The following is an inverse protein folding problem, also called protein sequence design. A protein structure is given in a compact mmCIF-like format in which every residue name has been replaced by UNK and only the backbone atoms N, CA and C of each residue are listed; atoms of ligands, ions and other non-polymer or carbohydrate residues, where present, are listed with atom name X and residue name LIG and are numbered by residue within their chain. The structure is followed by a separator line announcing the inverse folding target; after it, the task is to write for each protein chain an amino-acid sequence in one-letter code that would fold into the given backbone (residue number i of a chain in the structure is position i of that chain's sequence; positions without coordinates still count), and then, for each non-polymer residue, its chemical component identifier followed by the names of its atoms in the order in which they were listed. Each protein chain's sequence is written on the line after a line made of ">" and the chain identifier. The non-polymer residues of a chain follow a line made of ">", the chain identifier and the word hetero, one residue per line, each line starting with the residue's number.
data_IF_474217484246
#
_entry.id   IF_474217484246
#
_cell.length_a   1.000
_cell.length_b   1.000
_cell.length_c   1.000
_cell.angle_alpha   90.00
_cell.angle_beta   90.00
_cell.angle_gamma   90.00
#
_symmetry.space_group_name_H-M   'P 1'
#
loop_
_entity.id
_entity.type
_entity.pdbx_description
1 polymer ?
#
# COMPACT_ATOMS: atom_id res chain seq x y z
N UNK A 1 29.11 52.95 23.64
CA UNK A 1 30.27 52.79 22.24
C UNK A 1 29.45 52.10 20.93
N UNK A 2 29.07 50.60 21.41
CA UNK A 2 28.35 49.88 20.57
C UNK A 2 26.76 50.17 20.36
N UNK A 3 26.49 50.66 20.84
CA UNK A 3 25.20 51.07 20.37
C UNK A 3 25.06 52.55 19.21
N UNK A 4 25.79 53.30 19.57
CA UNK A 4 26.43 54.58 18.72
C UNK A 4 26.63 53.98 17.34
N UNK A 5 27.47 52.67 17.20
CA UNK A 5 28.22 52.27 16.13
C UNK A 5 27.11 51.32 15.36
N UNK A 6 25.60 51.31 15.93
CA UNK A 6 24.97 50.36 15.46
C UNK A 6 25.67 48.57 15.93
N UNK A 7 26.71 48.11 15.05
CA UNK A 7 27.31 46.89 15.01
C UNK A 7 28.43 47.31 14.45
N UNK A 8 29.68 46.73 15.92
CA UNK A 8 30.41 46.98 15.64
C UNK A 8 31.43 45.69 15.32
N UNK A 9 32.44 45.34 14.31
CA UNK A 9 33.40 44.39 14.00
C UNK A 9 34.60 44.52 15.71
N UNK A 10 34.29 43.34 16.07
CA UNK A 10 35.21 42.46 17.12
C UNK A 10 36.49 43.25 17.17
N UNK A 11 37.44 43.03 16.29
CA UNK A 11 38.68 43.95 15.46
C UNK A 11 38.61 44.96 16.18
N UNK A 12 37.73 46.14 15.34
CA UNK A 12 37.29 47.28 15.56
C UNK A 12 37.42 47.88 16.99
N UNK A 13 36.38 46.99 18.00
CA UNK A 13 35.95 47.08 19.28
C UNK A 13 37.09 46.92 19.96
N UNK A 14 38.22 46.00 19.61
CA UNK A 14 39.10 45.74 20.64
C UNK A 14 40.57 46.94 20.61
N UNK A 15 40.33 46.87 19.14
CA UNK A 15 41.33 48.59 18.54
C UNK A 15 40.68 49.74 19.61
N UNK A 16 39.50 50.02 19.81
CA UNK A 16 38.87 51.01 20.48
C UNK A 16 39.12 51.44 21.96
N UNK A 17 39.17 49.84 22.61
CA UNK A 17 39.40 49.93 23.91
C UNK A 17 40.91 49.74 24.20
N UNK A 18 41.96 48.94 23.30
CA UNK A 18 43.32 49.12 23.45
C UNK A 18 43.49 50.35 23.68
N UNK A 19 43.39 51.57 22.79
CA UNK A 19 44.06 53.06 22.77
C UNK A 19 43.36 53.67 24.03
N UNK A 20 44.40 54.86 24.33
CA UNK A 20 43.58 55.95 25.21
C UNK A 20 42.06 56.03 24.66
N UNK A 21 41.53 57.04 26.01
CA UNK A 21 41.92 56.62 27.28
C UNK A 21 41.71 55.35 27.88
N UNK A 22 41.26 54.26 27.16
CA UNK A 22 40.64 53.23 28.11
C UNK A 22 41.92 52.13 28.60
N UNK A 23 42.96 51.81 27.78
CA UNK A 23 44.58 51.13 27.47
C UNK A 23 43.92 49.88 28.44
N UNK A 24 42.67 49.15 28.04
CA UNK A 24 42.47 47.82 28.08
C UNK A 24 42.81 46.48 27.55
N UNK A 25 43.40 45.54 28.00
CA UNK A 25 44.17 44.44 27.48
C UNK A 25 42.88 43.90 26.51
N UNK A 26 43.39 42.98 25.39
CA UNK A 26 42.11 42.48 24.11
C UNK A 26 41.55 41.39 25.47
N UNK A 27 42.16 41.06 26.44
CA UNK A 27 41.48 40.19 27.14
C UNK A 27 40.07 40.48 28.25
N UNK A 28 40.67 41.56 28.55
CA UNK A 28 39.26 42.31 28.89
C UNK A 28 38.26 42.91 28.81
N UNK A 29 38.65 43.19 27.33
CA UNK A 29 37.36 43.67 26.67
C UNK A 29 36.55 42.50 25.98
N UNK A 30 37.13 41.41 25.73
CA UNK A 30 36.62 39.91 25.36
C UNK A 30 36.03 39.64 26.46
N UNK A 31 36.13 39.33 28.29
CA UNK A 31 35.49 39.30 29.25
C UNK A 31 34.36 40.24 29.44
N UNK A 32 34.65 41.00 29.37
CA UNK A 32 33.47 42.22 29.86
C UNK A 32 32.37 41.64 28.27
N UNK A 33 32.48 41.71 27.14
CA UNK A 33 31.48 41.31 26.32
C UNK A 33 30.88 40.00 26.01
N UNK A 34 31.67 38.89 26.50
CA UNK A 34 31.26 37.76 27.20
C UNK A 34 30.15 38.03 28.14
N UNK A 35 30.47 38.92 29.33
CA UNK A 35 29.64 38.86 30.60
C UNK A 35 28.57 39.35 29.87
N UNK A 36 28.52 40.81 29.05
CA UNK A 36 27.26 41.47 28.53
C UNK A 36 26.09 40.69 27.57
N UNK A 37 27.19 39.93 26.68
CA UNK A 37 26.46 38.45 25.93
C UNK A 37 25.79 37.39 26.80
N UNK A 38 26.05 37.22 28.07
CA UNK A 38 25.17 36.05 28.69
C UNK A 38 24.46 36.73 29.80
N UNK A 39 23.82 38.52 30.12
CA UNK A 39 23.33 39.14 30.35
C UNK A 39 22.72 39.13 29.20
N UNK A 40 22.63 38.88 28.05
CA UNK A 40 21.84 39.38 26.96
C UNK A 40 21.65 41.08 26.50
N UNK A 41 22.78 41.91 26.85
CA UNK A 41 22.75 42.90 26.28
C UNK A 41 23.74 43.25 25.01
N UNK A 42 24.40 42.44 24.68
CA UNK A 42 24.85 42.42 23.27
C UNK A 42 24.41 40.80 22.64
N UNK A 43 24.46 41.21 21.54
CA UNK A 43 24.38 39.44 20.62
C UNK A 43 25.66 39.60 19.24
N UNK A 44 25.66 38.47 19.18
CA UNK A 44 26.77 38.62 17.81
C UNK A 44 26.52 37.73 16.55
N UNK A 45 27.09 39.18 15.46
CA UNK A 45 26.79 38.47 14.61
C UNK A 45 27.89 37.35 14.00
N UNK A 46 27.99 36.03 13.51
CA UNK A 46 29.05 35.15 13.16
C UNK A 46 28.23 34.41 12.32
N UNK A 47 29.17 34.18 10.90
CA UNK A 47 29.05 33.71 9.68
C UNK A 47 27.71 34.11 9.11
N UNK A 48 27.32 35.53 9.50
CA UNK A 48 26.39 35.97 9.04
C UNK A 48 24.94 35.82 9.90
N UNK A 49 24.85 34.63 11.38
CA UNK A 49 23.66 34.37 11.94
C UNK A 49 23.79 35.52 13.11
N UNK A 50 22.74 36.01 13.51
CA UNK A 50 22.69 36.48 15.00
C UNK A 50 22.60 35.43 16.11
N UNK A 51 23.57 35.45 16.91
CA UNK A 51 23.60 34.24 17.68
C UNK A 51 23.27 35.50 19.52
N UNK A 52 22.10 34.94 19.68
CA UNK A 52 22.11 35.63 20.87
C UNK A 52 21.51 34.81 22.14
N UNK A 53 22.45 33.22 22.52
CA UNK A 53 22.21 32.71 23.15
C UNK A 53 23.73 31.88 23.44
N UNK A 54 24.18 31.46 24.62
CA UNK A 54 25.56 30.34 24.69
C UNK A 54 24.54 29.53 24.47
N UNK A 55 26.06 28.99 23.43
CA UNK A 55 26.03 28.00 21.94
C UNK A 55 27.41 27.83 22.05
N UNK A 56 28.16 26.49 21.56
CA UNK A 56 29.28 26.39 20.30
C UNK A 56 29.84 27.35 20.07
N UNK A 57 29.19 28.03 18.84
CA UNK A 57 29.90 29.21 18.16
C UNK A 57 30.06 30.55 18.83
N UNK A 58 29.08 30.73 20.05
CA UNK A 58 29.29 31.85 20.92
C UNK A 58 30.69 31.39 21.67
N UNK A 59 30.75 30.45 22.06
CA UNK A 59 31.76 29.97 22.89
C UNK A 59 33.09 30.03 22.27
N UNK A 60 33.28 29.23 21.06
CA UNK A 60 34.34 29.08 19.99
C UNK A 60 35.45 31.14 19.71
N UNK A 61 33.89 31.51 19.67
CA UNK A 61 34.40 32.72 19.38
C UNK A 61 34.73 33.88 20.03
N UNK A 62 34.07 33.78 21.60
CA UNK A 62 34.53 34.79 22.33
C UNK A 62 36.04 34.12 22.78
N UNK A 63 36.06 33.28 22.97
CA UNK A 63 37.18 31.64 23.52
C UNK A 63 38.52 32.70 23.66
N UNK A 64 39.05 32.99 21.96
CA UNK A 64 40.03 33.72 21.87
C UNK A 64 39.83 34.52 20.87
N UNK A 65 41.10 35.91 20.86
CA UNK A 65 41.52 37.23 20.04
C UNK A 65 40.55 36.80 18.68
N UNK A 66 41.28 35.40 17.74
CA UNK A 66 41.39 35.13 16.66
C UNK A 66 40.16 34.60 16.18
N UNK A 67 38.86 34.60 17.09
CA UNK A 67 37.64 34.01 16.95
C UNK A 67 36.83 35.24 16.89
N UNK A 68 37.43 35.96 18.35
CA UNK A 68 36.59 37.39 18.42
C UNK A 68 36.93 38.15 17.11
N UNK A 69 38.01 38.28 16.36
CA UNK A 69 38.13 39.08 15.31
C UNK A 69 37.16 39.05 14.16
N UNK A 70 36.36 38.10 14.14
CA UNK A 70 35.53 37.71 13.39
C UNK A 70 34.09 37.42 13.52
N UNK A 71 33.67 38.36 14.25
CA UNK A 71 32.53 38.56 14.90
C UNK A 71 31.61 40.19 14.71
N UNK A 72 30.58 40.53 14.45
CA UNK A 72 29.91 41.60 14.86
C UNK A 72 29.44 41.46 15.92
N UNK A 73 29.68 42.38 16.86
CA UNK A 73 28.83 42.66 18.11
C UNK A 73 27.96 43.84 17.95
N UNK A 74 26.26 43.64 18.66
CA UNK A 74 25.40 44.59 18.52
C UNK A 74 24.57 44.73 19.83
N UNK A 75 24.02 45.67 20.32
CA UNK A 75 23.34 45.42 21.35
C UNK A 75 21.85 44.90 21.04
N UNK A 76 21.83 43.69 21.66
CA UNK A 76 20.50 43.06 22.03
C UNK A 76 19.14 43.37 22.24
N UNK A 77 18.42 44.42 21.70
CA UNK A 77 17.21 45.17 21.64
C UNK A 77 16.25 44.80 22.37
N UNK A 78 15.52 45.19 23.39
CA UNK A 78 14.31 45.45 24.38
C UNK A 78 13.28 44.71 22.95
N UNK A 79 12.97 44.68 21.60
CA UNK A 79 11.92 44.29 21.04
C UNK A 79 12.70 43.34 20.31
N UNK A 80 13.75 42.76 20.52
CA UNK A 80 14.59 41.57 19.82
C UNK A 80 14.12 40.50 20.87
N UNK A 81 14.04 41.16 22.44
CA UNK A 81 14.24 39.84 22.88
C UNK A 81 12.35 39.29 23.36
N UNK A 82 12.38 37.85 23.32
CA UNK A 82 11.24 37.21 23.58
C UNK A 82 10.64 37.58 24.87
N UNK A 83 9.35 38.00 24.82
CA UNK A 83 8.20 38.05 25.77
C UNK A 83 8.10 37.20 27.13
N UNK A 84 7.97 37.60 28.59
CA UNK A 84 7.67 36.11 28.93
C UNK A 84 6.36 35.47 28.57
N UNK A 85 5.52 35.84 28.13
CA UNK A 85 4.90 35.53 27.56
C UNK A 85 4.89 33.89 26.29
N UNK A 86 6.21 34.66 25.37
CA UNK A 86 6.66 33.81 24.32
C UNK A 86 7.92 32.79 24.74
N UNK A 87 8.25 33.23 26.27
CA UNK A 87 9.20 31.86 26.81
C UNK A 87 8.44 31.30 27.68
N UNK A 88 7.36 31.19 28.14
CA UNK A 88 6.16 30.68 28.75
C UNK A 88 5.79 29.66 27.92
N UNK A 89 5.00 30.10 26.85
CA UNK A 89 4.85 29.29 25.44
C UNK A 89 5.90 28.22 24.83
N UNK A 90 6.85 28.52 24.79
CA UNK A 90 7.86 28.20 23.98
C UNK A 90 8.27 26.75 24.88
N UNK A 91 8.34 27.08 26.58
CA UNK A 91 8.91 25.70 27.12
C UNK A 91 7.41 24.57 27.21
N UNK A 92 6.56 25.16 26.89
CA UNK A 92 5.01 24.22 26.87
C UNK A 92 4.88 23.50 25.59
N UNK A 93 5.50 24.37 24.60
CA UNK A 93 5.14 23.78 23.48
C UNK A 93 6.96 22.38 23.21
N UNK A 94 7.79 22.80 23.62
CA UNK A 94 8.99 22.01 23.58
C UNK A 94 8.58 20.31 24.61
N UNK A 95 8.16 21.30 25.72
CA UNK A 95 7.55 19.73 26.38
C UNK A 95 6.88 19.14 25.70
N UNK A 96 5.60 19.52 24.86
CA UNK A 96 4.58 18.41 24.19
C UNK A 96 5.32 17.79 22.92
N UNK A 97 6.54 18.72 22.26
CA UNK A 97 7.39 18.19 21.45
C UNK A 97 8.17 16.90 21.62
N UNK A 98 9.00 17.01 22.60
CA UNK A 98 10.00 16.82 23.82
C UNK A 98 9.72 15.45 25.09
N UNK A 99 8.35 15.70 25.42
CA UNK A 99 8.86 15.38 26.97
C UNK A 99 9.41 15.96 27.98
N UNK A 100 10.18 16.55 27.34
CA UNK A 100 11.13 17.91 28.81
C UNK A 100 10.41 19.15 28.53
N UNK A 101 10.67 19.47 30.07
CA UNK A 101 10.27 20.40 30.90
C UNK A 101 11.22 21.38 31.67
N UNK A 102 11.56 22.47 31.06
CA UNK A 102 12.40 23.43 30.86
C UNK A 102 12.21 24.75 31.27
N UNK A 103 13.11 25.54 32.15
CA UNK A 103 12.69 26.87 32.78
C UNK A 103 12.35 27.95 31.97
N UNK A 104 12.01 28.68 31.88
CA UNK A 104 11.73 29.92 30.96
C UNK A 104 12.58 30.91 30.40
N UNK A 105 14.19 30.45 29.62
CA UNK A 105 15.31 31.06 29.89
C UNK A 105 15.17 31.23 28.29
N UNK A 106 15.68 31.77 27.41
CA UNK A 106 16.24 31.83 26.08
C UNK A 106 17.41 30.26 25.86
N UNK A 107 18.20 30.76 26.90
CA UNK A 107 19.43 29.88 26.69
C UNK A 107 19.08 28.39 26.97
N UNK A 108 17.94 28.50 28.42
CA UNK A 108 17.59 26.47 28.59
C UNK A 108 16.32 25.96 26.92
N UNK A 109 15.72 27.13 26.45
CA UNK A 109 15.05 26.59 25.01
C UNK A 109 15.72 26.33 24.15
N UNK A 110 17.08 26.99 23.70
CA UNK A 110 17.97 26.76 23.20
C UNK A 110 18.59 25.44 23.35
N UNK A 111 18.99 24.81 24.37
CA UNK A 111 19.95 23.91 24.50
C UNK A 111 18.57 22.98 24.39
N UNK A 112 17.47 22.96 24.36
CA UNK A 112 16.80 21.30 24.25
C UNK A 112 16.87 21.62 22.53
N UNK A 113 16.34 22.79 22.26
CA UNK A 113 16.45 22.39 20.75
C UNK A 113 17.34 21.86 19.75
N UNK A 114 18.93 22.19 20.43
CA UNK A 114 20.20 21.51 19.83
C UNK A 114 19.94 20.57 20.29
N UNK A 115 19.76 19.78 21.21
CA UNK A 115 19.64 18.37 22.05
C UNK A 115 18.44 17.60 20.85
N UNK A 116 17.26 18.08 20.41
CA UNK A 116 16.21 17.10 20.00
C UNK A 116 15.95 17.28 18.33
N UNK A 117 16.18 18.84 17.76
CA UNK A 117 15.79 19.13 16.88
C UNK A 117 16.85 18.60 15.59
N UNK A 118 17.95 17.90 16.02
CA UNK A 118 18.41 17.18 14.68
C UNK A 118 18.00 16.06 14.84
N UNK A 119 17.97 15.44 15.65
CA UNK A 119 16.93 14.08 15.85
C UNK A 119 15.39 14.02 14.80
N UNK A 120 14.85 15.24 15.58
CA UNK A 120 14.08 15.42 14.31
C UNK A 120 14.00 15.64 13.18
N UNK A 121 15.21 16.54 12.45
CA UNK A 121 15.65 16.31 11.26
C UNK A 121 15.66 14.85 10.58
N UNK A 122 16.67 14.29 11.31
CA UNK A 122 16.43 12.71 10.67
C UNK A 122 15.33 12.15 10.63
N UNK A 123 14.55 12.03 11.90
CA UNK A 123 13.40 11.22 11.87
C UNK A 123 12.53 11.35 10.82
N UNK A 124 12.25 12.72 10.72
CA UNK A 124 11.12 13.03 9.56
C UNK A 124 11.67 13.40 8.17
N UNK A 125 13.29 12.81 7.77
CA UNK A 125 13.72 13.67 6.12
C UNK A 125 12.94 12.45 5.56
N UNK A 126 12.69 11.60 5.72
CA UNK A 126 11.81 10.37 4.35
C UNK A 126 9.87 11.10 4.55
N UNK A 127 9.71 11.81 5.55
CA UNK A 127 8.34 11.79 5.28
C UNK A 127 7.84 12.47 4.07
N UNK A 128 8.26 13.42 3.03
CA UNK A 128 7.92 14.19 1.99
C UNK A 128 8.30 13.07 1.24
N UNK A 129 8.70 12.37 0.72
CA UNK A 129 9.32 11.17 -0.38
C UNK A 129 8.32 10.29 -0.13
N UNK A 130 7.75 9.76 0.79
CA UNK A 130 6.58 8.79 1.34
C UNK A 130 5.19 9.33 0.95
N UNK A 131 4.74 10.51 1.53
CA UNK A 131 3.89 11.35 1.23
C UNK A 131 3.50 11.69 -0.96
N UNK A 132 4.83 12.26 -1.32
CA UNK A 132 4.89 11.86 -2.42
C UNK A 132 4.72 10.29 -3.39
N UNK A 133 4.93 9.40 -2.70
CA UNK A 133 4.76 8.02 -3.23
C UNK A 133 3.43 7.87 -3.09
N UNK A 134 2.53 8.03 -1.75
CA UNK A 134 1.56 7.83 -1.72
C UNK A 134 0.13 8.58 -2.13
N UNK A 135 0.73 9.48 -3.06
CA UNK A 135 0.10 10.63 -3.40
C UNK A 135 -0.81 11.31 -2.47
N UNK A 136 -0.24 11.68 -1.34
CA UNK A 136 -1.13 12.36 -0.07
C UNK A 136 -0.52 13.70 -0.01
N UNK A 137 -1.36 14.54 0.73
CA UNK A 137 -0.82 16.01 0.55
C UNK A 137 0.09 16.47 2.09
N UNK A 138 0.45 17.63 2.00
CA UNK A 138 1.84 17.97 3.04
C UNK A 138 3.22 17.95 2.41
N UNK A 139 3.17 17.63 1.14
CA UNK A 139 5.05 17.62 1.16
C UNK A 139 5.65 18.97 1.32
N UNK A 140 4.84 19.83 0.47
CA UNK A 140 5.30 21.33 0.64
C UNK A 140 5.70 21.87 2.47
N UNK A 141 4.39 21.18 3.21
CA UNK A 141 4.55 21.41 4.57
C UNK A 141 5.83 20.35 5.42
N UNK A 142 5.52 19.04 4.49
CA UNK A 142 7.11 18.54 5.15
C UNK A 142 8.55 18.81 5.28
N UNK A 143 8.74 20.00 3.71
CA UNK A 143 9.63 20.24 3.49
C UNK A 143 10.24 21.49 4.26
N UNK A 144 9.07 22.46 4.62
CA UNK A 144 8.80 23.61 5.67
C UNK A 144 9.43 23.43 7.15
N UNK A 145 8.91 22.31 7.34
CA UNK A 145 9.40 21.50 8.63
C UNK A 145 11.04 21.15 9.10
N UNK A 146 11.69 20.61 7.57
CA UNK A 146 13.00 20.86 7.74
C UNK A 146 13.86 22.00 7.52
N UNK A 147 13.35 22.45 6.74
CA UNK A 147 13.99 24.22 6.57
C UNK A 147 13.46 25.05 7.84
N UNK A 148 12.56 24.77 8.42
CA UNK A 148 12.64 25.74 9.81
C UNK A 148 13.63 24.77 10.74
N UNK A 149 13.79 23.39 10.83
CA UNK A 149 14.69 22.73 11.80
C UNK A 149 16.19 23.64 11.43
N UNK A 150 16.36 23.22 9.67
CA UNK A 150 17.73 23.87 10.06
C UNK A 150 17.89 25.39 10.20
N UNK A 151 17.29 26.12 9.78
CA UNK A 151 17.55 27.58 10.16
C UNK A 151 17.43 27.77 11.66
N UNK A 152 16.84 27.03 12.70
CA UNK A 152 17.05 27.26 13.86
C UNK A 152 18.13 26.51 14.68
N UNK A 153 18.42 25.68 13.26
CA UNK A 153 20.21 24.65 14.34
C UNK A 153 21.55 25.40 13.59
N UNK A 154 21.28 26.33 12.47
CA UNK A 154 21.73 27.46 12.17
C UNK A 154 22.45 28.22 13.06
N UNK A 155 21.51 28.50 13.77
CA UNK A 155 21.17 30.40 14.52
C UNK A 155 21.59 29.63 16.15
N UNK A 156 22.16 28.17 16.46
CA UNK A 156 22.06 27.68 17.58
C UNK A 156 20.92 27.27 18.25
N UNK A 157 19.37 27.69 18.35
CA UNK A 157 18.33 27.62 18.85
C UNK A 157 18.41 29.38 19.20
N UNK A 158 19.02 30.32 18.98
CA UNK A 158 19.16 31.36 19.00
C UNK A 158 17.46 32.35 18.86
N UNK A 159 16.70 31.64 17.83
CA UNK A 159 15.75 32.39 17.84
C UNK A 159 14.51 31.42 18.42
N UNK A 160 15.19 30.42 18.90
CA UNK A 160 13.59 29.53 19.09
C UNK A 160 12.84 29.74 19.95
N UNK A 161 12.81 30.07 21.15
CA UNK A 161 12.12 31.16 22.16
C UNK A 161 11.10 31.77 21.06
N UNK A 162 11.82 32.93 20.01
CA UNK A 162 10.69 33.07 19.02
C UNK A 162 9.92 33.02 18.53
N UNK A 163 10.34 32.09 17.65
CA UNK A 163 9.72 31.03 16.57
C UNK A 163 8.60 30.17 17.15
N UNK A 164 8.90 29.31 18.54
CA UNK A 164 8.40 28.15 18.92
C UNK A 164 7.04 29.26 19.84
N UNK A 165 7.71 30.63 20.45
CA UNK A 165 6.60 31.00 21.71
C UNK A 165 5.69 32.42 21.16
N UNK A 166 5.97 32.46 19.56
CA UNK A 166 4.65 33.13 19.06
C UNK A 166 3.20 32.81 19.44
N UNK A 167 1.86 33.77 19.47
CA UNK A 167 1.02 33.14 19.08
C UNK A 167 0.62 32.13 18.07
N UNK A 168 0.85 32.52 16.79
CA UNK A 168 0.59 31.80 16.25
C UNK A 168 2.11 31.45 15.44
N UNK A 169 2.13 30.24 15.54
CA UNK A 169 3.62 29.39 15.36
C UNK A 169 3.94 27.98 14.27
N UNK A 170 4.13 28.46 12.78
CA UNK A 170 4.06 27.47 12.02
C UNK A 170 5.14 26.34 12.03
N UNK A 171 6.59 26.78 12.77
CA UNK A 171 7.23 25.74 13.05
C UNK A 171 6.68 24.80 14.54
N UNK A 172 5.92 25.35 14.72
CA UNK A 172 5.07 24.26 16.20
C UNK A 172 4.03 23.40 15.59
N UNK A 173 3.14 24.32 14.92
CA UNK A 173 2.09 23.59 14.28
C UNK A 173 2.42 22.37 13.23
N UNK A 174 3.59 23.03 12.21
CA UNK A 174 4.48 21.79 11.41
C UNK A 174 5.10 20.72 12.01
N UNK A 175 5.47 20.90 13.06
CA UNK A 175 6.20 20.07 13.88
C UNK A 175 5.55 18.72 14.94
N UNK A 176 4.19 19.22 15.03
CA UNK A 176 2.88 18.65 15.61
C UNK A 176 2.51 17.93 14.19
N UNK A 177 1.82 17.97 13.38
CA UNK A 177 1.59 17.75 12.15
C UNK A 177 2.39 16.83 11.58
N UNK A 178 3.95 17.07 11.63
CA UNK A 178 4.88 16.07 11.22
C UNK A 178 4.89 14.75 11.68
N UNK A 179 4.90 14.99 13.45
CA UNK A 179 5.25 13.97 14.31
C UNK A 179 3.58 12.84 14.28
N UNK A 180 2.56 13.67 13.96
CA UNK A 180 1.25 12.96 13.75
C UNK A 180 1.64 11.67 12.46
N UNK A 181 1.71 12.60 11.37
CA UNK A 181 2.29 11.94 10.17
C UNK A 181 3.13 10.53 10.36
N UNK A 182 4.61 10.91 10.94
CA UNK A 182 5.19 9.82 11.42
C UNK A 182 5.08 9.01 12.46
N UNK A 183 3.66 9.29 13.38
CA UNK A 183 3.39 8.36 14.02
C UNK A 183 2.16 7.38 13.79
N UNK A 184 1.58 7.99 12.35
CA UNK A 184 0.38 7.17 11.59
C UNK A 184 1.14 5.83 11.02
N UNK A 185 1.68 6.63 10.36
CA UNK A 185 3.07 5.64 9.21
C UNK A 185 3.70 4.77 10.23
N UNK A 186 4.19 4.85 11.36
CA UNK A 186 4.82 3.80 12.45
C UNK A 186 3.76 2.88 12.46
N UNK A 187 2.72 3.08 12.38
CA UNK A 187 1.41 2.34 12.65
C UNK A 187 0.38 1.83 11.99
N UNK A 188 1.02 1.75 10.74
CA UNK A 188 1.00 0.81 9.51
C UNK A 188 -0.76 2.08 8.51
N UNK A 189 -0.58 2.91 8.86
CA UNK A 189 -1.19 3.76 7.53
C UNK A 189 -0.54 4.04 6.55
N UNK A 190 0.80 3.63 6.03
CA UNK A 190 1.60 3.50 5.06
C UNK A 190 0.45 2.33 4.21
N UNK A 191 0.64 1.21 4.78
CA UNK A 191 -0.07 0.22 4.10
C UNK A 191 -1.25 0.18 3.73
N UNK A 192 -2.15 0.90 4.49
CA UNK A 192 -3.25 0.68 4.05
C UNK A 192 -3.47 1.87 3.21
N UNK A 193 -3.03 2.70 2.77
CA UNK A 193 -2.67 3.73 1.68
C UNK A 193 -2.43 2.80 0.15
N UNK A 194 -1.15 2.13 0.87
CA UNK A 194 -0.57 1.59 -0.67
C UNK A 194 -1.63 0.28 -0.88
N UNK A 195 -2.52 -0.61 -0.06
CA UNK A 195 -3.54 -1.56 -0.03
C UNK A 195 -4.67 -0.52 -1.19
N UNK A 196 -5.20 0.17 -0.83
CA UNK A 196 -6.45 0.65 -1.15
C UNK A 196 -5.78 1.22 -2.71
N UNK A 197 -4.21 2.08 -3.18
CA UNK A 197 -4.09 2.04 -4.48
C UNK A 197 -3.88 0.75 -5.16
N UNK A 198 -3.35 -0.53 -4.87
CA UNK A 198 -3.60 -1.70 -5.69
C UNK A 198 -4.65 -1.89 -5.59
N UNK A 199 -6.22 -2.40 -4.60
CA UNK A 199 -7.59 -2.66 -4.95
C UNK A 199 -7.90 -1.68 -5.91
N UNK A 200 -8.15 -0.71 -5.77
CA UNK A 200 -8.27 0.41 -7.06
C UNK A 200 -7.84 0.27 -8.29
N UNK A 201 -6.49 0.43 -8.72
CA UNK A 201 -5.81 -0.13 -9.53
C UNK A 201 -6.15 -1.56 -10.48
N UNK A 202 -6.25 -2.49 -9.44
CA UNK A 202 -6.67 -4.00 -9.67
C UNK A 202 -8.41 -4.23 -10.21
N UNK A 203 -9.07 -3.47 -9.56
CA UNK A 203 -10.49 -2.69 -9.51
C UNK A 203 -10.55 -2.77 -10.63
N UNK A 204 -9.87 -1.59 -11.38
CA UNK A 204 -10.03 -0.65 -12.68
C UNK A 204 -9.94 -1.38 -13.78
N UNK A 205 -9.25 -2.05 -13.39
CA UNK A 205 -8.37 -3.33 -14.74
C UNK A 205 -9.45 -4.53 -14.62
N UNK A 206 -10.41 -4.66 -14.34
CA UNK A 206 -11.66 -5.48 -14.49
C UNK A 206 -12.24 -5.40 -15.87
N UNK A 207 -13.10 -6.05 -16.57
CA UNK A 207 -14.00 -5.91 -17.34
C UNK A 207 -15.00 -5.55 -17.06
N UNK A 208 -15.28 -3.82 -17.93
CA UNK A 208 -16.27 -3.03 -18.26
C UNK A 208 -18.13 -4.01 -18.29
N UNK A 209 -17.81 -5.49 -18.23
CA UNK A 209 -19.17 -6.08 -18.50
C UNK A 209 -19.31 -7.15 -17.26
N UNK A 210 -20.52 -7.49 -17.25
CA UNK A 210 -21.06 -8.64 -16.61
C UNK A 210 -20.36 -8.79 -14.90
N UNK A 211 -20.87 -9.50 -14.25
CA UNK A 211 -20.55 -9.49 -12.64
C UNK A 211 -18.76 -8.37 -12.22
N UNK A 212 -18.18 -8.61 -13.06
CA UNK A 212 -16.52 -7.82 -12.72
C UNK A 212 -17.53 -6.30 -13.14
N UNK A 213 -18.58 -5.50 -13.69
CA UNK A 213 -19.25 -4.29 -13.55
C UNK A 213 -19.79 -4.29 -12.72
N UNK A 214 -20.63 -4.95 -12.09
CA UNK A 214 -21.46 -4.59 -10.91
C UNK A 214 -20.62 -4.55 -9.53
N UNK A 215 -19.57 -5.49 -10.13
CA UNK A 215 -18.44 -4.95 -8.15
C UNK A 215 -17.59 -3.54 -8.02
N UNK A 216 -17.83 -3.00 -9.42
CA UNK A 216 -17.07 -1.43 -9.68
C UNK A 216 -17.93 -0.76 -9.12
N UNK A 217 -19.47 -0.90 -9.59
CA UNK A 217 -19.82 -0.11 -9.13
C UNK A 217 -20.35 -0.24 -7.24
N UNK A 218 -20.50 -0.79 -7.08
CA UNK A 218 -20.81 -1.45 -6.16
C UNK A 218 -19.49 -0.75 -4.79
N UNK A 219 -18.20 -0.80 -5.41
CA UNK A 219 -17.06 -0.03 -4.71
C UNK A 219 -17.09 1.08 -4.81
N UNK A 220 -17.64 1.38 -5.82
CA UNK A 220 -17.30 2.73 -5.87
C UNK A 220 -17.44 3.92 -4.36
N UNK A 221 -18.82 3.96 -4.21
CA UNK A 221 -18.69 4.63 -2.43
C UNK A 221 -17.90 4.70 -1.76
N UNK A 222 -16.90 3.26 -1.59
CA UNK A 222 -16.08 2.72 -0.52
C UNK A 222 -14.62 4.01 -1.41
N UNK A 223 -14.66 4.20 -2.62
CA UNK A 223 -13.41 4.34 -3.38
C UNK A 223 -13.69 5.97 -3.41
N UNK A 224 -14.77 6.45 -3.29
CA UNK A 224 -14.59 8.06 -3.10
C UNK A 224 -14.82 8.45 -1.92
N UNK A 225 -15.24 7.47 -0.63
CA UNK A 225 -14.35 7.53 0.52
C UNK A 225 -12.95 7.97 0.74
N UNK A 226 -12.33 6.94 0.02
CA UNK A 226 -10.73 6.65 -0.15
C UNK A 226 -9.96 7.93 -0.58
N UNK A 227 -10.52 8.26 -2.03
CA UNK A 227 -10.25 9.55 -2.45
C UNK A 227 -10.53 10.84 -1.51
N UNK A 228 -11.60 10.88 -0.78
CA UNK A 228 -11.94 12.17 0.07
C UNK A 228 -10.95 12.51 1.16
N UNK A 229 -10.89 11.36 1.63
CA UNK A 229 -9.51 10.72 3.06
C UNK A 229 -7.59 11.07 1.97
N UNK A 230 -7.52 10.88 0.78
CA UNK A 230 -6.59 10.97 0.17
C UNK A 230 -6.07 12.70 -0.33
N UNK A 231 -7.32 12.99 -0.53
CA UNK A 231 -7.37 14.80 -0.44
C UNK A 231 -7.07 15.53 0.57
N UNK A 232 -7.43 14.86 1.83
CA UNK A 232 -7.61 15.94 3.06
C UNK A 232 -6.40 16.14 3.97
N UNK A 233 -5.85 17.58 4.19
CA UNK A 233 -5.18 17.65 4.78
C UNK A 233 -5.00 16.99 6.09
N UNK A 234 -5.99 16.45 6.55
CA UNK A 234 -6.18 15.82 7.96
C UNK A 234 -6.41 14.14 7.66
N UNK A 235 -5.88 13.94 6.80
CA UNK A 235 -6.22 12.28 6.49
C UNK A 235 -5.77 11.32 7.58
N UNK A 236 -4.76 11.58 8.43
CA UNK A 236 -4.12 11.31 9.61
C UNK A 236 -4.93 10.79 10.47
N UNK A 237 -5.91 11.97 10.42
CA UNK A 237 -7.12 11.38 11.60
C UNK A 237 -8.32 10.22 11.64
N UNK A 238 -8.35 10.31 9.67
CA UNK A 238 -9.22 9.63 9.05
C UNK A 238 -8.40 7.89 8.73
N UNK A 239 -7.51 7.33 9.19
CA UNK A 239 -7.24 6.14 8.62
C UNK A 239 -7.62 5.09 9.18
N UNK A 240 -8.58 5.35 10.64
CA UNK A 240 -9.84 4.32 10.91
C UNK A 240 -10.87 3.93 9.78
N UNK A 241 -11.43 5.06 9.06
CA UNK A 241 -12.40 5.11 7.95
C UNK A 241 -11.73 5.01 6.71
N UNK A 242 -10.42 5.07 6.34
CA UNK A 242 -9.66 4.03 5.08
C UNK A 242 -9.87 2.36 5.51
N UNK A 243 -9.60 2.29 6.78
CA UNK A 243 -9.19 0.77 7.01
C UNK A 243 -10.41 0.21 6.51
N UNK A 244 -11.49 0.67 7.46
CA UNK A 244 -13.29 0.25 7.10
C UNK A 244 -13.52 0.15 6.26
N UNK A 245 -13.14 1.23 5.08
CA UNK A 245 -13.63 1.37 3.26
C UNK A 245 -12.75 0.30 2.91
N UNK A 246 -11.41 0.08 3.02
CA UNK A 246 -10.72 -0.95 2.59
C UNK A 246 -11.37 -2.55 3.04
N UNK A 247 -11.77 -2.65 4.17
CA UNK A 247 -12.78 -3.92 5.01
C UNK A 247 -13.45 -4.41 3.80
N UNK A 248 -14.86 -2.69 3.45
CA UNK A 248 -15.61 -3.50 3.07
C UNK A 248 -15.34 -3.56 1.02
N UNK A 249 -14.46 -3.39 0.67
CA UNK A 249 -14.18 -3.66 -0.49
C UNK A 249 -13.99 -5.13 -0.53
N UNK A 250 -13.06 -5.61 0.19
CA UNK A 250 -12.52 -6.93 0.42
C UNK A 250 -13.88 -7.69 0.25
N UNK A 251 -14.23 -7.78 1.43
CA UNK A 251 -15.58 -7.75 1.56
C UNK A 251 -16.21 -8.40 0.18
N UNK A 252 -17.36 -7.07 -0.27
CA UNK A 252 -17.10 -6.98 -1.77
C UNK A 252 -16.33 -8.32 -2.47
N UNK A 253 -15.42 -7.85 -3.07
CA UNK A 253 -14.48 -8.83 -3.71
C UNK A 253 -14.78 -9.89 -3.34
N UNK A 254 -14.80 -10.17 -1.89
CA UNK A 254 -15.25 -11.85 -1.79
C UNK A 254 -16.61 -12.33 -1.90
N UNK A 255 -17.44 -11.95 -2.08
CA UNK A 255 -18.54 -11.78 -2.43
C UNK A 255 -19.23 -11.96 -4.14
N UNK A 256 -18.48 -11.26 -4.58
CA UNK A 256 -18.59 -10.71 -5.91
C UNK A 256 -17.74 -11.85 -6.71
N UNK A 257 -16.39 -12.50 -5.85
CA UNK A 257 -15.39 -14.12 -6.53
C UNK A 257 -16.43 -15.17 -6.43
N UNK A 258 -17.31 -15.24 -5.95
CA UNK A 258 -18.15 -16.07 -5.22
C UNK A 258 -19.79 -15.93 -6.09
N UNK A 259 -20.15 -15.06 -6.20
CA UNK A 259 -20.95 -14.91 -7.60
C UNK A 259 -20.64 -14.99 -8.88
N UNK A 260 -19.21 -14.91 -9.04
CA UNK A 260 -18.52 -14.94 -10.44
C UNK A 260 -18.46 -16.45 -10.79
N UNK A 261 -17.91 -17.46 -9.57
CA UNK A 261 -17.51 -18.01 -9.85
C UNK A 261 -18.89 -19.12 -9.92
N UNK A 262 -19.85 -19.09 -9.35
CA UNK A 262 -21.34 -20.05 -9.37
C UNK A 262 -21.64 -19.73 -10.37
N UNK A 263 -21.97 -18.48 -11.00
CA UNK A 263 -22.02 -17.99 -12.65
C UNK A 263 -21.27 -18.85 -13.08
N UNK A 264 -19.69 -18.94 -13.55
CA UNK A 264 -19.09 -19.89 -14.48
C UNK A 264 -19.06 -21.42 -14.19
N UNK A 265 -19.27 -21.48 -13.18
CA UNK A 265 -19.65 -23.22 -13.16
C UNK A 265 -21.25 -23.57 -13.27
N UNK A 266 -21.99 -22.66 -13.65
CA UNK A 266 -23.75 -23.49 -13.94
C UNK A 266 -23.18 -22.99 -14.94
N UNK A 267 -22.75 -21.69 -16.44
CA UNK A 267 -22.56 -22.16 -17.44
C UNK A 267 -21.75 -23.58 -17.88
N UNK A 268 -20.42 -23.70 -17.24
CA UNK A 268 -19.83 -24.56 -18.05
C UNK A 268 -20.47 -26.66 -17.42
N UNK A 269 -21.26 -26.39 -16.66
CA UNK A 269 -22.62 -27.48 -16.17
C UNK A 269 -23.31 -27.42 -17.24
N UNK A 270 -24.13 -26.58 -17.78
CA UNK A 270 -25.26 -26.45 -19.19
C UNK A 270 -24.40 -26.94 -19.85
N UNK A 271 -23.10 -26.26 -20.72
CA UNK A 271 -22.52 -26.62 -21.63
C UNK A 271 -22.25 -28.24 -21.52
N UNK A 272 -21.65 -29.14 -20.78
CA UNK A 272 -21.01 -30.41 -20.33
C UNK A 272 -22.91 -31.05 -20.70
N UNK A 273 -23.98 -30.59 -20.11
CA UNK A 273 -25.20 -31.16 -20.10
C UNK A 273 -25.66 -31.60 -21.07
N UNK A 274 -25.33 -30.17 -22.34
CA UNK A 274 -25.49 -29.92 -23.32
C UNK A 274 -24.97 -30.90 -25.10
N UNK A 275 -23.66 -31.17 -24.12
CA UNK A 275 -22.72 -31.93 -24.84
C UNK A 275 -23.57 -33.49 -24.90
N UNK A 276 -23.72 -33.93 -23.49
CA UNK A 276 -24.41 -35.07 -23.63
C UNK A 276 -25.23 -35.59 -23.44
N UNK A 277 -26.22 -34.65 -23.98
CA UNK A 277 -28.15 -34.53 -24.50
C UNK A 277 -27.34 -34.70 -26.24
N UNK A 278 -26.09 -34.58 -26.65
CA UNK A 278 -26.49 -34.78 -28.17
C UNK A 278 -26.58 -36.13 -28.70
N UNK A 279 -27.00 -35.83 -30.23
CA UNK A 279 -27.14 -36.81 -30.92
C UNK A 279 -26.06 -37.91 -31.28
N UNK A 280 -24.79 -37.18 -31.34
CA UNK A 280 -23.37 -37.45 -31.72
C UNK A 280 -23.23 -38.13 -30.36
N UNK A 281 -23.08 -37.64 -29.38
CA UNK A 281 -22.93 -38.74 -27.89
C UNK A 281 -23.01 -39.24 -27.68
N UNK A 282 -24.79 -39.91 -28.14
CA UNK A 282 -25.33 -40.97 -28.11
C UNK A 282 -24.41 -42.27 -29.03
N UNK A 283 -23.87 -41.78 -29.99
CA UNK A 283 -22.92 -43.10 -31.16
C UNK A 283 -21.46 -43.31 -30.53
N UNK A 284 -21.41 -43.12 -29.37
CA UNK A 284 -19.41 -42.89 -28.80
C UNK A 284 -19.69 -44.18 -28.12
N UNK A 285 -18.68 -44.82 -27.80
CA UNK A 285 -18.65 -46.15 -26.89
C UNK A 285 -18.43 -46.18 -25.35
N UNK A 286 -18.48 -46.65 -24.83
CA UNK A 286 -18.52 -46.38 -23.17
C UNK A 286 -17.46 -45.54 -22.77
N UNK A 287 -16.45 -46.55 -23.32
CA UNK A 287 -15.00 -46.20 -23.05
C UNK A 287 -14.62 -44.13 -22.96
N UNK A 288 -15.38 -44.33 -24.64
CA UNK A 288 -15.07 -42.67 -25.00
C UNK A 288 -15.57 -41.59 -24.43
N UNK A 289 -16.75 -42.23 -23.57
CA UNK A 289 -18.00 -41.26 -23.09
C UNK A 289 -17.23 -40.95 -21.86
N UNK A 290 -16.40 -42.19 -21.04
CA UNK A 290 -16.05 -41.80 -20.05
C UNK A 290 -14.99 -41.00 -20.01
N UNK A 291 -14.11 -41.16 -20.89
CA UNK A 291 -12.80 -39.99 -21.45
C UNK A 291 -13.36 -38.63 -21.03
N UNK A 292 -14.26 -38.32 -22.03
CA UNK A 292 -14.77 -36.86 -22.28
C UNK A 292 -15.54 -36.60 -20.85
N UNK A 293 -16.43 -37.19 -20.30
CA UNK A 293 -16.94 -37.12 -19.13
C UNK A 293 -15.97 -36.58 -18.14
N UNK A 294 -14.77 -37.23 -17.59
CA UNK A 294 -13.80 -37.11 -17.06
C UNK A 294 -13.35 -35.71 -17.27
N UNK A 295 -12.65 -35.28 -19.02
CA UNK A 295 -12.26 -34.35 -19.55
C UNK A 295 -13.17 -33.27 -18.67
N UNK A 296 -14.55 -33.22 -19.11
CA UNK A 296 -15.57 -32.00 -18.74
C UNK A 296 -15.98 -31.72 -17.13
N UNK A 297 -15.55 -32.65 -16.83
CA UNK A 297 -15.76 -32.70 -15.08
C UNK A 297 -14.62 -31.50 -14.50
N UNK A 298 -13.19 -32.37 -14.96
CA UNK A 298 -12.05 -31.61 -14.70
C UNK A 298 -12.28 -29.71 -15.27
N UNK A 299 -12.90 -29.36 -15.84
CA UNK A 299 -13.31 -27.71 -16.32
C UNK A 299 -14.01 -26.98 -15.08
N UNK A 300 -14.75 -27.50 -14.56
CA UNK A 300 -15.38 -27.15 -13.29
C UNK A 300 -14.35 -26.58 -12.52
N UNK A 301 -14.61 -24.85 -12.03
CA UNK A 301 -13.67 -24.09 -11.31
C UNK A 301 -13.72 -24.10 -9.86
N UNK A 302 -12.51 -25.10 -9.36
CA UNK A 302 -12.55 -24.84 -7.87
C UNK A 302 -12.20 -23.92 -7.03
N UNK A 303 -12.73 -23.77 -5.96
CA UNK A 303 -12.92 -22.45 -4.80
C UNK A 303 -12.02 -21.79 -4.96
N UNK A 304 -12.29 -20.31 -5.34
CA UNK A 304 -11.13 -19.30 -5.84
C UNK A 304 -11.98 -18.07 -4.60
N UNK A 305 -11.28 -17.09 -4.11
CA UNK A 305 -11.28 -16.47 -3.03
C UNK A 305 -10.79 -14.71 -3.35
N UNK A 306 -11.66 -13.62 -2.83
CA UNK A 306 -11.42 -12.35 -3.30
C UNK A 306 -10.77 -11.78 -4.70
N UNK A 307 -10.08 -10.60 -4.69
CA UNK A 307 -9.76 -10.02 -5.79
C UNK A 307 -9.30 -10.68 -6.97
N UNK A 308 -8.09 -11.83 -6.35
CA UNK A 308 -7.37 -12.45 -7.13
C UNK A 308 -8.11 -13.90 -7.37
N UNK A 309 -8.79 -14.05 -6.80
CA UNK A 309 -9.81 -15.11 -7.23
C UNK A 309 -10.72 -14.91 -8.69
N UNK A 310 -10.74 -13.45 -8.74
CA UNK A 310 -12.07 -13.07 -9.65
C UNK A 310 -11.12 -12.83 -11.05
N UNK A 311 -9.93 -12.70 -11.01
CA UNK A 311 -8.84 -12.63 -12.11
C UNK A 311 -8.24 -13.92 -12.78
N UNK A 312 -7.87 -14.78 -11.81
CA UNK A 312 -8.03 -16.39 -12.17
C UNK A 312 -9.56 -16.83 -13.17
N UNK A 313 -10.93 -16.43 -12.39
CA UNK A 313 -11.53 -17.19 -13.04
C UNK A 313 -12.14 -16.16 -14.21
N UNK A 314 -11.98 -15.38 -14.69
CA UNK A 314 -11.76 -14.72 -16.24
C UNK A 314 -10.67 -15.07 -16.94
N UNK A 315 -9.27 -14.98 -16.20
CA UNK A 315 -8.12 -16.16 -16.76
C UNK A 315 -8.63 -17.21 -17.31
N UNK A 316 -8.95 -18.10 -16.59
CA UNK A 316 -9.56 -19.66 -17.22
C UNK A 316 -10.86 -19.26 -18.03
N UNK A 317 -11.63 -18.71 -17.95
CA UNK A 317 -12.84 -18.68 -18.90
C UNK A 317 -12.55 -18.92 -20.30
N UNK A 318 -10.94 -18.47 -20.83
CA UNK A 318 -11.03 -18.32 -22.21
C UNK A 318 -10.50 -19.67 -22.74
N UNK A 319 -9.78 -20.40 -21.54
CA UNK A 319 -8.98 -21.95 -21.55
C UNK A 319 -10.01 -22.73 -21.75
N UNK A 320 -11.54 -22.58 -20.88
CA UNK A 320 -12.78 -23.17 -20.69
C UNK A 320 -13.43 -23.47 -22.02
N UNK A 321 -13.44 -22.55 -22.86
CA UNK A 321 -14.51 -22.10 -23.60
C UNK A 321 -13.86 -22.54 -25.03
N UNK A 322 -12.32 -22.90 -25.19
CA UNK A 322 -11.56 -23.04 -26.04
C UNK A 322 -11.54 -24.65 -25.88
N UNK A 323 -11.64 -25.41 -24.68
CA UNK A 323 -11.67 -26.59 -24.79
C UNK A 323 -12.89 -27.40 -24.53
N UNK A 324 -14.13 -26.77 -24.33
CA UNK A 324 -15.76 -27.09 -24.63
C UNK A 324 -15.75 -27.21 -25.84
N UNK A 325 -15.22 -26.34 -26.78
CA UNK A 325 -14.93 -26.34 -28.14
C UNK A 325 -14.36 -27.18 -28.86
N UNK A 326 -12.91 -28.03 -28.28
CA UNK A 326 -12.29 -29.27 -28.92
C UNK A 326 -13.06 -30.05 -28.10
N UNK A 327 -13.81 -30.62 -27.48
CA UNK A 327 -14.42 -31.71 -26.56
C UNK A 327 -15.95 -31.66 -28.07
N UNK A 328 -16.11 -31.01 -28.56
CA UNK A 328 -17.20 -31.02 -29.28
C UNK A 328 -16.62 -31.37 -31.09
N UNK A 329 -15.57 -30.65 -31.38
CA UNK A 329 -14.78 -31.25 -32.32
C UNK A 329 -14.40 -32.71 -32.32
N UNK A 330 -13.94 -32.73 -31.22
CA UNK A 330 -13.24 -34.33 -30.87
C UNK A 330 -14.68 -35.53 -30.54
N UNK A 331 -15.65 -35.19 -30.27
CA UNK A 331 -16.96 -35.66 -30.67
C UNK A 331 -17.06 -36.05 -32.13
N UNK A 332 -17.16 -34.77 -32.72
CA UNK A 332 -17.58 -34.88 -34.25
C UNK A 332 -16.38 -35.94 -34.96
N UNK A 333 -14.83 -35.52 -34.33
CA UNK A 333 -14.13 -36.78 -35.38
C UNK A 333 -14.46 -38.52 -34.73
N UNK A 334 -14.93 -38.75 -33.59
CA UNK A 334 -15.08 -39.97 -32.89
C UNK A 334 -16.11 -40.59 -34.09
N UNK A 335 -17.19 -39.86 -34.06
CA UNK A 335 -18.37 -40.14 -34.83
C UNK A 335 -18.02 -40.34 -36.56
N UNK A 336 -17.18 -39.42 -36.97
CA UNK A 336 -16.56 -39.48 -38.33
C UNK A 336 -15.62 -40.83 -38.37
N UNK A 337 -14.65 -41.21 -37.67
CA UNK A 337 -14.02 -42.47 -37.57
C UNK A 337 -14.87 -43.80 -37.39
N UNK A 338 -15.50 -43.91 -38.64
CA UNK A 338 -15.87 -45.24 -38.12
C UNK A 338 -15.38 -46.19 -37.15
N UNK A 339 -16.11 -47.41 -36.34
CA UNK A 339 -15.05 -47.82 -35.24
C UNK A 339 -13.80 -48.95 -36.57
N UNK A 340 -12.61 -48.82 -35.84
CA UNK A 340 -11.58 -49.27 -36.21
C UNK A 340 -12.41 -50.69 -36.22
N UNK A 341 -12.65 -51.67 -37.55
CA UNK A 341 -12.74 -53.15 -37.07
C UNK A 341 -10.96 -53.36 -36.74
N UNK A 342 -10.67 -54.15 -35.46
CA UNK A 342 -9.60 -54.51 -35.33
C UNK A 342 -9.05 -55.19 -36.41
N UNK A 343 -7.91 -55.47 -36.77
CA UNK A 343 -7.58 -56.72 -37.89
C UNK A 343 -8.15 -58.31 -37.60
N UNK A 344 -8.89 -58.89 -38.49
CA UNK A 344 -8.89 -60.15 -38.08
C UNK A 344 -8.02 -60.89 -37.63
N UNK A 345 -8.05 -61.48 -36.09
CA UNK A 345 -7.53 -62.85 -36.61
C UNK A 345 -8.59 -64.31 -36.93
N UNK A 346 -7.86 -64.68 -37.80
CA UNK A 346 -8.62 -65.40 -38.79
C UNK A 346 -9.32 -66.77 -37.93
N UNK A 347 -10.46 -66.93 -38.20
CA UNK A 347 -10.95 -68.19 -37.30
C UNK A 347 -12.07 -68.17 -36.64
N UNK A 348 -13.44 -68.09 -37.86
CA UNK A 348 -15.02 -67.64 -37.72
C UNK A 348 -15.26 -68.70 -36.80
N UNK A 349 -15.54 -68.81 -35.49
CA UNK A 349 -15.90 -70.00 -34.56
C UNK A 349 -17.48 -69.58 -35.07
N UNK A 350 -18.30 -70.46 -35.06
CA UNK A 350 -19.80 -70.56 -34.42
C UNK A 350 -20.19 -70.75 -33.10
N UNK A 351 -20.63 -69.69 -32.30
CA UNK A 351 -20.87 -69.50 -31.13
C UNK A 351 -22.46 -69.94 -30.72
N UNK A 352 -23.20 -71.15 -30.47
CA UNK A 352 -24.77 -71.48 -30.87
C UNK A 352 -24.98 -71.02 -28.98
N UNK A 353 -26.04 -70.14 -29.08
CA UNK A 353 -26.79 -69.57 -27.74
C UNK A 353 -28.04 -70.06 -27.73
N UNK A 354 -28.63 -70.64 -26.89
CA UNK A 354 -29.30 -71.05 -26.25
C UNK A 354 -30.36 -69.98 -25.93
N UNK A 355 -31.58 -69.68 -26.56
CA UNK A 355 -32.63 -68.69 -25.82
C UNK A 355 -34.16 -69.42 -25.80
N UNK A 356 -33.88 -70.61 -25.64
CA UNK A 356 -35.30 -71.75 -25.37
C UNK A 356 -35.69 -71.20 -24.32
N UNK A 357 -34.91 -70.72 -23.19
CA UNK A 357 -35.28 -69.98 -22.08
C UNK A 357 -36.66 -68.68 -21.70
N UNK A 358 -36.55 -68.22 -23.15
CA UNK A 358 -37.03 -66.97 -23.72
C UNK A 358 -38.63 -67.88 -24.58
N UNK A 359 -39.75 -67.17 -23.53
CA UNK A 359 -40.83 -67.84 -25.13
C UNK A 359 -41.32 -66.98 -25.92
N UNK A 360 -41.36 -67.96 -26.95
CA UNK A 360 -41.70 -67.54 -28.47
C UNK A 360 -42.89 -66.45 -28.39
N UNK A 361 -43.65 -66.07 -27.51
CA UNK A 361 -44.61 -64.82 -27.06
C UNK A 361 -44.12 -64.37 -25.69
N UNK A 362 -43.99 -63.04 -26.12
CA UNK A 362 -43.07 -62.18 -24.85
C UNK A 362 -44.96 -61.62 -24.48
N UNK A 363 -45.35 -61.64 -23.20
CA UNK A 363 -46.43 -60.99 -22.73
C UNK A 363 -46.01 -59.85 -21.95
N UNK A 364 -45.18 -59.53 -21.50
CA UNK A 364 -44.83 -58.33 -20.41
C UNK A 364 -43.61 -57.30 -20.96
N UNK A 365 -43.16 -56.16 -20.50
CA UNK A 365 -42.05 -55.57 -20.75
C UNK A 365 -40.85 -56.03 -20.21
N UNK A 366 -40.87 -57.01 -18.81
CA UNK A 366 -39.65 -57.20 -18.33
C UNK A 366 -39.20 -58.12 -18.89
N UNK A 367 -40.21 -59.60 -19.74
CA UNK A 367 -39.89 -60.54 -20.63
C UNK A 367 -39.10 -59.61 -22.22
N UNK A 368 -39.47 -58.35 -22.63
CA UNK A 368 -38.94 -57.94 -23.53
C UNK A 368 -37.55 -57.22 -23.58
N UNK A 369 -37.48 -56.44 -21.80
CA UNK A 369 -36.59 -56.22 -22.08
C UNK A 369 -35.16 -57.21 -21.56
N UNK A 370 -36.00 -58.10 -20.61
CA UNK A 370 -34.42 -59.22 -20.56
C UNK A 370 -34.02 -60.03 -21.39
N UNK A 371 -35.05 -59.99 -22.62
CA UNK A 371 -34.51 -60.68 -23.72
C UNK A 371 -33.52 -59.76 -24.48
N UNK A 372 -33.98 -58.43 -25.22
CA UNK A 372 -33.23 -57.43 -25.36
C UNK A 372 -31.80 -57.52 -24.64
N UNK A 373 -31.72 -57.20 -23.09
CA UNK A 373 -30.40 -57.57 -22.34
C UNK A 373 -29.53 -58.64 -22.60
N UNK A 374 -30.32 -60.00 -23.19
CA UNK A 374 -29.25 -61.06 -23.55
C UNK A 374 -28.75 -60.82 -24.84
N UNK A 375 -29.79 -60.12 -26.09
CA UNK A 375 -29.29 -60.18 -27.49
C UNK A 375 -28.13 -58.88 -27.54
N UNK A 376 -28.06 -58.14 -26.47
CA UNK A 376 -27.10 -57.12 -26.12
C UNK A 376 -26.15 -57.28 -25.76
N UNK A 377 -25.85 -58.10 -24.76
CA UNK A 377 -24.67 -58.92 -23.99
C UNK A 377 -24.04 -59.95 -25.83
N UNK A 378 -24.65 -60.75 -26.38
CA UNK A 378 -24.37 -60.91 -27.67
C UNK A 378 -23.41 -60.13 -28.56
N UNK A 379 -24.03 -58.61 -28.65
CA UNK A 379 -23.31 -57.76 -29.29
C UNK A 379 -21.99 -57.82 -29.51
N UNK A 380 -21.60 -58.18 -28.04
CA UNK A 380 -20.27 -58.30 -27.84
C UNK A 380 -18.89 -59.17 -29.01
N UNK A 381 -20.24 -60.22 -28.81
CA UNK A 381 -19.49 -61.51 -29.66
C UNK A 381 -19.29 -61.51 -31.42
N UNK A 382 -20.28 -60.75 -31.68
CA UNK A 382 -20.41 -60.13 -33.15
C UNK A 382 -19.41 -59.35 -33.81
N UNK A 383 -19.18 -58.15 -32.68
CA UNK A 383 -18.07 -57.58 -32.62
C UNK A 383 -16.60 -58.45 -32.42
N UNK A 384 -16.16 -59.31 -31.91
CA UNK A 384 -15.32 -60.12 -31.95
C UNK A 384 -15.35 -61.00 -33.27
N UNK A 385 -15.92 -60.94 -34.41
CA UNK A 385 -16.34 -61.93 -35.74
C UNK A 385 -16.65 -63.43 -35.74
N UNK A 386 -17.48 -63.35 -34.64
CA UNK A 386 -17.98 -64.86 -33.92
C UNK A 386 -19.44 -64.94 -35.14
N UNK A 387 -19.58 -65.94 -35.81
CA UNK A 387 -21.50 -66.30 -36.00
C UNK A 387 -21.92 -66.75 -34.76
N UNK A 388 -23.01 -65.68 -34.76
CA UNK A 388 -24.09 -66.56 -33.57
C UNK A 388 -25.15 -67.37 -34.29
N UNK A 389 -25.42 -68.58 -33.93
CA UNK A 389 -26.24 -69.58 -34.11
C UNK A 389 -27.26 -69.42 -32.92
N UNK A 390 -28.68 -68.49 -33.16
CA UNK A 390 -29.25 -68.84 -31.84
C UNK A 390 -30.55 -70.21 -32.38
N UNK A 391 -30.32 -70.66 -31.10
CA UNK A 391 -31.30 -71.54 -31.00
C UNK A 391 -32.71 -71.18 -29.90
N UNK A 392 -33.53 -71.04 -30.61
CA UNK A 392 -34.93 -70.61 -30.06
C UNK A 392 -35.61 -71.99 -29.61
#
# INVERSE_FOLDING_TARGET
>A
FIIREDQVEGRKLLEHFDAAPYGWSKDTTRFLVSAMFVASDVKLRISGDDIKVKGPKAIESLKNVNGFNKIGISAYQANEKPSMEMLASSIKRLAQLTGESVAPLQDKIAEVVRRYFPEFQTKYSSIKTRLEYLKLPGQDKAQEVQDGIAEVLKGEGSDAAFRLGKPVSDLFDNLIWIGNVNKGFEQGMESAFKEANVLKESIDALPDSGIPKELKENTKTDFNTIEDITNDNEFVDRTSDLKDAISNIKDLCSDYCQKLLASENEKIEIEIMQIEASKDWSKLTSDQQAEIAERNNNLIIENKQGLEGIKDILNLNYTINNTLTAVREQIAEYVKAKPKQNPMPGGSKKVAKDLSKFSKTIASEQELDSLISELDNMRGELNAGNEIEINW
#
